data_IF_439957609530
#
_entry.id   IF_439957609530
#
_cell.length_a   1.000
_cell.length_b   1.000
_cell.length_c   1.000
_cell.angle_alpha   90.00
_cell.angle_beta   90.00
_cell.angle_gamma   90.00
#
_symmetry.space_group_name_H-M   'P 1'
#
loop_
_entity.id
_entity.type
_entity.pdbx_description
1 polymer ?
#
# COMPACT_ATOMS: atom_id res chain seq x y z
N UNK A 1 7.71 15.25 14.96
CA UNK A 1 6.47 14.57 14.94
C UNK A 1 5.99 14.91 13.04
N UNK A 2 5.95 14.02 12.68
CA UNK A 2 5.78 14.20 10.96
C UNK A 2 4.09 15.03 11.23
N UNK A 3 4.03 16.06 10.31
CA UNK A 3 3.01 16.61 10.25
C UNK A 3 1.80 15.78 9.37
N UNK A 4 0.67 16.01 10.09
CA UNK A 4 -0.65 15.22 9.16
C UNK A 4 -1.05 16.00 7.85
N UNK A 5 -0.64 15.12 7.00
CA UNK A 5 -0.72 15.68 5.38
C UNK A 5 -2.49 14.90 4.51
N UNK A 6 -2.94 15.71 3.91
CA UNK A 6 -4.36 15.16 3.06
C UNK A 6 -3.88 15.96 1.94
N UNK A 7 -3.76 14.39 1.01
CA UNK A 7 -3.38 14.37 -0.65
C UNK A 7 -3.93 13.71 -1.20
N UNK A 8 -4.35 14.42 -2.32
CA UNK A 8 -4.60 13.52 -3.64
C UNK A 8 -3.85 13.17 -4.74
N UNK A 9 -4.30 12.96 -5.28
CA UNK A 9 -3.15 12.72 -6.74
C UNK A 9 -2.53 13.54 -7.22
N UNK A 10 -3.11 15.15 -7.44
CA UNK A 10 -2.38 16.41 -7.56
C UNK A 10 -1.70 17.44 -6.36
N UNK A 11 -2.29 16.95 -5.33
CA UNK A 11 -2.14 18.01 -5.00
C UNK A 11 -2.33 17.83 -2.90
N UNK A 12 -1.80 18.32 -2.04
CA UNK A 12 -1.55 18.21 -0.65
C UNK A 12 -1.71 19.24 0.19
N UNK A 13 -1.92 19.36 1.55
CA UNK A 13 -2.71 19.99 2.48
C UNK A 13 -2.36 19.84 3.83
N UNK A 14 -1.11 19.89 4.20
CA UNK A 14 -0.49 19.85 5.92
C UNK A 14 -1.40 20.83 6.58
N UNK A 15 -1.67 19.85 7.63
CA UNK A 15 -2.45 19.77 8.95
C UNK A 15 -4.13 20.41 8.19
N UNK A 16 -4.60 19.17 7.64
CA UNK A 16 -5.70 19.97 6.78
C UNK A 16 -7.22 19.88 8.08
N UNK A 17 -8.25 20.97 7.81
CA UNK A 17 -9.55 21.36 8.71
C UNK A 17 -10.48 20.46 7.98
N UNK A 18 -11.54 20.30 8.72
CA UNK A 18 -12.62 19.33 8.50
C UNK A 18 -13.34 19.69 7.46
N UNK A 19 -13.00 21.35 7.04
CA UNK A 19 -13.59 21.63 5.86
C UNK A 19 -12.54 21.60 4.59
N UNK A 20 -11.59 21.25 4.76
CA UNK A 20 -11.09 21.10 3.54
C UNK A 20 -10.91 19.61 3.76
N UNK A 21 -11.15 18.58 4.51
CA UNK A 21 -11.42 17.65 4.30
C UNK A 21 -12.41 17.14 4.01
N UNK A 22 -13.31 17.33 4.09
CA UNK A 22 -15.29 17.07 3.39
C UNK A 22 -14.96 17.61 2.22
N UNK A 23 -14.12 18.94 1.44
CA UNK A 23 -14.17 18.95 0.39
C UNK A 23 -13.35 18.22 -0.41
N UNK A 24 -12.52 18.07 0.03
CA UNK A 24 -11.44 17.23 -0.86
C UNK A 24 -11.84 16.01 -1.06
N UNK A 25 -13.07 15.03 0.02
CA UNK A 25 -13.73 14.31 -0.60
C UNK A 25 -14.72 14.19 -1.00
N UNK A 26 -15.63 15.38 -1.34
CA UNK A 26 -16.48 15.43 -1.92
C UNK A 26 -16.06 15.73 -3.35
N UNK A 27 -15.16 15.92 -3.59
CA UNK A 27 -14.48 16.21 -4.72
C UNK A 27 -13.85 14.74 -5.84
N UNK A 28 -13.71 13.76 -4.84
CA UNK A 28 -13.57 12.38 -5.49
C UNK A 28 -14.80 11.96 -6.58
N UNK A 29 -14.45 12.18 -7.48
CA UNK A 29 -15.36 11.81 -8.84
C UNK A 29 -15.43 10.05 -9.63
N UNK A 30 -14.41 9.56 -8.77
CA UNK A 30 -14.01 8.11 -9.50
C UNK A 30 -12.87 8.53 -11.04
N UNK A 31 -13.16 9.69 -11.44
CA UNK A 31 -12.15 9.94 -12.54
C UNK A 31 -10.99 10.26 -12.31
N UNK A 32 -10.42 11.57 -12.37
CA UNK A 32 -9.16 12.21 -11.71
C UNK A 32 -8.91 12.23 -10.68
N UNK A 33 -9.75 12.20 -9.97
CA UNK A 33 -9.75 12.49 -8.39
C UNK A 33 -10.15 10.63 -7.89
N UNK A 34 -9.74 9.35 -8.00
CA UNK A 34 -10.52 8.31 -7.38
C UNK A 34 -9.58 8.39 -5.92
N UNK A 35 -8.82 9.25 -5.80
CA UNK A 35 -8.34 8.52 -4.04
C UNK A 35 -8.04 9.71 -3.16
N UNK A 36 -7.98 10.18 -1.96
CA UNK A 36 -7.53 10.76 -1.48
C UNK A 36 -6.83 10.17 -0.09
N UNK A 37 -5.44 10.28 0.33
CA UNK A 37 -4.96 9.75 1.74
C UNK A 37 -5.02 10.72 2.62
N UNK A 38 -4.83 10.52 3.91
CA UNK A 38 -4.73 11.22 5.22
C UNK A 38 -3.55 10.89 6.12
N UNK A 39 -2.62 11.15 6.47
CA UNK A 39 -2.01 10.36 7.06
C UNK A 39 -0.19 11.08 7.61
N UNK A 40 0.43 10.34 8.42
CA UNK A 40 1.73 11.32 8.77
C UNK A 40 2.81 10.42 8.29
N UNK A 41 2.93 9.25 7.57
CA UNK A 41 4.04 8.66 6.89
C UNK A 41 3.28 7.71 6.30
N UNK A 42 4.19 7.06 4.57
CA UNK A 42 3.53 6.30 4.41
C UNK A 42 3.21 4.71 5.04
N UNK A 43 3.81 4.46 6.00
CA UNK A 43 3.14 3.69 7.00
C UNK A 43 2.34 3.99 8.00
N UNK A 44 1.64 4.49 8.29
CA UNK A 44 0.24 5.18 9.32
C UNK A 44 -0.51 6.21 8.33
N UNK A 45 -1.64 5.73 7.71
CA UNK A 45 -2.45 6.81 7.03
C UNK A 45 -4.05 5.74 6.89
N UNK A 46 -4.58 7.03 7.00
CA UNK A 46 -6.60 6.24 6.10
C UNK A 46 -6.41 6.94 4.83
N UNK A 47 -6.65 6.04 3.84
CA UNK A 47 -7.14 6.35 2.59
C UNK A 47 -8.49 6.33 1.98
N UNK A 48 -9.14 7.03 1.24
CA UNK A 48 -10.52 6.41 0.78
C UNK A 48 -10.01 6.34 -0.70
N UNK A 49 -10.97 5.78 -1.59
CA UNK A 49 -11.45 5.02 -2.38
C UNK A 49 -12.60 5.09 -3.24
N UNK A 50 -12.88 5.53 -4.14
CA UNK A 50 -14.52 5.43 -4.45
C UNK A 50 -14.64 7.36 -5.27
N UNK A 51 -15.97 7.09 -5.17
CA UNK A 51 -16.47 8.66 -5.94
C UNK A 51 -17.91 9.20 -4.68
N UNK A 52 -18.22 9.76 -4.62
CA UNK A 52 -19.58 10.60 -4.39
C UNK A 52 -21.05 9.63 -4.78
N UNK A 53 -20.73 9.09 -6.23
CA UNK A 53 -21.78 8.67 -6.65
C UNK A 53 -22.00 7.17 -6.54
N UNK A 54 -20.93 6.13 -6.86
CA UNK A 54 -20.73 4.67 -6.33
C UNK A 54 -20.32 4.32 -4.83
N UNK A 55 -20.30 5.74 -3.81
CA UNK A 55 -19.67 5.13 -2.77
C UNK A 55 -17.90 5.08 -2.64
N UNK A 56 -17.50 4.69 -1.14
CA UNK A 56 -16.46 4.65 -1.04
C UNK A 56 -15.80 3.54 -0.01
N UNK A 57 -14.87 2.72 -0.40
CA UNK A 57 -13.83 2.01 0.49
C UNK A 57 -12.80 3.06 1.05
N UNK A 58 -12.41 2.26 2.15
CA UNK A 58 -11.31 2.83 3.06
C UNK A 58 -10.36 1.73 3.70
N UNK A 59 -9.31 2.39 3.15
CA UNK A 59 -7.93 1.38 3.30
C UNK A 59 -7.01 2.45 4.72
N UNK A 60 -6.58 1.31 5.78
CA UNK A 60 -5.82 2.01 6.99
C UNK A 60 -4.72 1.09 6.95
N UNK A 61 -3.99 1.91 7.20
CA UNK A 61 -2.40 1.31 7.48
C UNK A 61 -1.84 1.79 9.00
N UNK A 62 -1.23 0.91 9.68
CA UNK A 62 -0.99 1.37 11.16
C UNK A 62 0.80 0.61 11.25
N UNK A 63 1.34 1.73 10.57
CA UNK A 63 2.76 1.32 11.48
C UNK A 63 3.72 0.57 10.71
N UNK A 64 2.90 -0.61 9.53
CA UNK A 64 3.48 -1.95 9.45
C UNK A 64 2.46 -2.18 8.08
N UNK A 65 2.88 -3.16 6.91
CA UNK A 65 2.57 -3.25 5.83
C UNK A 65 1.31 -4.91 6.25
N UNK A 66 1.83 -5.11 7.33
CA UNK A 66 1.06 -6.64 8.33
C UNK A 66 0.20 -5.75 8.74
N UNK A 67 -0.08 -4.86 8.55
CA UNK A 67 -1.36 -3.78 9.79
C UNK A 67 -2.31 -3.05 9.07
N UNK A 68 -2.48 -3.65 7.77
CA UNK A 68 -3.50 -2.96 6.59
C UNK A 68 -4.63 -3.68 6.78
N UNK A 69 -5.94 -2.56 6.72
CA UNK A 69 -6.65 -3.47 6.49
C UNK A 69 -7.65 -2.15 5.63
N UNK A 70 -8.55 -2.92 5.40
CA UNK A 70 -9.80 -1.99 4.26
C UNK A 70 -11.07 -2.86 4.56
N UNK A 71 -12.01 -1.92 4.42
CA UNK A 71 -13.46 -1.96 4.96
C UNK A 71 -13.78 -2.89 3.58
N UNK A 72 -14.62 -3.59 4.16
CA UNK A 72 -15.28 -4.89 3.34
C UNK A 72 -16.55 -4.25 2.37
N UNK A 73 -17.63 -3.34 3.32
CA UNK A 73 -17.82 -2.54 2.41
C UNK A 73 -17.16 -1.38 1.37
N UNK A 74 -17.67 -1.45 0.30
CA UNK A 74 -16.81 -0.18 -0.90
C UNK A 74 -17.98 0.83 -1.12
N UNK A 75 -19.43 0.94 -0.54
CA UNK A 75 -20.11 1.66 -0.77
C UNK A 75 -20.46 2.28 0.38
N UNK A 76 -19.34 2.71 0.74
CA UNK A 76 -19.52 3.82 2.44
C UNK A 76 -19.75 5.04 1.62
N UNK A 77 -20.86 5.55 2.46
CA UNK A 77 -21.84 7.15 2.00
C UNK A 77 -20.47 8.33 2.45
N UNK A 78 -20.32 9.06 1.60
CA UNK A 78 -19.50 10.52 1.89
C UNK A 78 -19.57 10.85 3.26
N UNK A 79 -20.78 11.27 3.89
CA UNK A 79 -21.10 11.78 5.38
C UNK A 79 -20.09 10.74 6.74
N UNK A 80 -20.36 10.07 6.04
CA UNK A 80 -19.67 9.00 7.43
C UNK A 80 -17.81 8.96 7.02
N UNK A 81 -17.51 8.58 5.63
CA UNK A 81 -15.96 8.58 5.41
C UNK A 81 -15.64 10.04 5.70
N UNK A 82 -16.54 11.04 5.75
CA UNK A 82 -16.10 12.61 5.89
C UNK A 82 -15.77 12.82 7.94
N UNK A 83 -16.78 11.72 8.29
CA UNK A 83 -16.64 11.70 9.83
C UNK A 83 -15.22 11.17 9.90
N UNK A 84 -14.93 10.03 9.85
CA UNK A 84 -14.09 9.17 10.00
C UNK A 84 -12.47 9.53 10.00
N UNK A 85 -12.41 10.24 8.53
CA UNK A 85 -11.18 11.16 8.23
C UNK A 85 -10.92 12.20 9.39
N UNK A 86 -11.88 12.96 9.54
CA UNK A 86 -12.09 14.27 10.72
C UNK A 86 -11.75 13.46 12.02
N UNK A 87 -12.33 12.33 12.27
CA UNK A 87 -11.78 11.62 13.64
C UNK A 87 -10.41 10.90 13.64
N UNK A 88 -9.95 10.92 12.87
CA UNK A 88 -8.59 10.09 12.64
C UNK A 88 -7.57 11.13 12.20
N UNK A 89 -8.01 12.66 11.81
CA UNK A 89 -7.31 13.71 12.04
C UNK A 89 -6.96 14.12 13.76
N UNK A 90 -7.96 13.85 14.44
CA UNK A 90 -8.03 14.09 15.82
C UNK A 90 -7.34 12.82 16.82
N UNK A 91 -6.87 11.87 16.13
CA UNK A 91 -6.38 11.13 16.60
C UNK A 91 -7.30 10.10 17.90
N UNK A 92 -8.97 10.21 17.09
CA UNK A 92 -9.95 9.25 17.66
C UNK A 92 -10.20 7.94 16.39
N UNK A 93 -10.02 6.88 17.20
CA UNK A 93 -10.16 5.90 16.50
C UNK A 93 -11.90 4.98 16.62
N UNK A 94 -12.39 5.59 17.25
CA UNK A 94 -13.66 4.84 17.82
C UNK A 94 -14.44 4.78 16.45
N UNK A 95 -14.38 5.35 15.47
CA UNK A 95 -15.21 5.26 14.02
C UNK A 95 -14.88 4.01 13.32
N UNK A 96 -13.56 3.10 13.85
CA UNK A 96 -12.96 1.95 13.37
C UNK A 96 -13.87 0.70 13.63
N UNK A 97 -14.83 0.87 14.43
CA UNK A 97 -16.00 0.19 15.40
C UNK A 97 -17.05 -0.17 14.56
N UNK A 98 -17.36 1.19 13.67
CA UNK A 98 -18.39 1.37 13.17
C UNK A 98 -18.89 0.19 11.70
N UNK A 99 -17.90 -0.06 11.50
CA UNK A 99 -17.80 -1.05 9.83
C UNK A 99 -16.60 -2.19 10.01
N UNK A 100 -16.63 -3.57 9.14
CA UNK A 100 -16.12 -4.11 9.13
C UNK A 100 -15.08 -4.12 8.30
N UNK A 101 -13.64 -4.73 8.92
CA UNK A 101 -12.81 -4.25 8.71
C UNK A 101 -12.13 -5.88 8.03
N UNK A 102 -11.44 -6.14 6.60
CA UNK A 102 -10.85 -7.25 6.25
C UNK A 102 -9.35 -7.10 6.30
N UNK A 103 -8.26 -7.94 7.11
CA UNK A 103 -6.75 -7.45 7.16
C UNK A 103 -6.26 -8.44 5.48
N UNK A 104 -6.19 -6.93 4.67
CA UNK A 104 -5.13 -7.15 3.51
C UNK A 104 -4.06 -8.22 3.67
N UNK A 105 -3.98 -9.31 3.50
CA UNK A 105 -2.82 -10.46 3.84
C UNK A 105 -1.94 -10.23 2.60
N UNK A 106 -0.94 -9.10 2.80
CA UNK A 106 0.09 -9.31 1.65
C UNK A 106 1.29 -10.40 1.77
N UNK A 107 0.71 -11.09 0.81
CA UNK A 107 1.78 -12.61 0.61
C UNK A 107 2.65 -11.60 -0.57
N UNK A 108 3.84 -11.47 0.96
CA UNK A 108 5.02 -11.10 -0.11
C UNK A 108 5.62 -12.78 -1.15
N UNK A 109 5.72 -12.22 -1.90
CA UNK A 109 6.04 -13.46 -2.99
C UNK A 109 7.41 -14.05 -1.90
N UNK A 110 7.14 -15.37 -1.85
CA UNK A 110 8.90 -15.66 -1.08
C UNK A 110 9.75 -16.11 -2.53
N UNK A 111 10.33 -14.93 -2.74
CA UNK A 111 11.52 -15.05 -4.12
C UNK A 111 11.91 -16.49 -3.38
N UNK A 112 11.98 -17.68 -4.89
CA UNK A 112 12.31 -18.54 -4.73
C UNK A 112 13.22 -18.87 -4.80
N UNK A 113 14.49 -19.30 -3.68
CA UNK A 113 15.83 -19.57 -3.82
C UNK A 113 16.38 -19.32 -4.89
N UNK A 114 15.88 -19.82 -5.92
CA UNK A 114 16.22 -20.85 -7.54
C UNK A 114 16.53 -19.25 -8.07
N UNK A 115 15.65 -18.08 -7.96
CA UNK A 115 15.89 -16.86 -9.09
C UNK A 115 17.37 -16.19 -8.42
N UNK A 116 17.93 -16.40 -6.80
CA UNK A 116 18.27 -15.73 -6.02
C UNK A 116 20.30 -16.33 -7.17
N UNK A 117 20.86 -15.44 -7.28
CA UNK A 117 22.58 -15.21 -7.95
C UNK A 117 23.38 -16.88 -7.72
N UNK A 118 23.09 -17.50 -6.41
CA UNK A 118 23.48 -18.67 -6.79
C UNK A 118 22.99 -20.26 -7.53
N UNK A 119 22.36 -19.73 -8.70
CA UNK A 119 21.73 -20.36 -9.86
C UNK A 119 22.47 -19.65 -10.78
N UNK A 120 23.06 -18.93 -11.01
CA UNK A 120 24.35 -18.24 -11.70
C UNK A 120 25.69 -19.03 -11.13
N UNK A 121 26.12 -18.80 -10.19
CA UNK A 121 27.14 -19.92 -9.62
C UNK A 121 27.13 -21.12 -9.53
N UNK A 122 25.87 -21.73 -9.61
CA UNK A 122 26.08 -22.93 -10.46
C UNK A 122 26.30 -23.22 -11.46
N UNK A 123 25.70 -22.57 -12.43
CA UNK A 123 25.93 -22.35 -13.80
C UNK A 123 27.40 -22.25 -13.88
N UNK A 124 28.14 -21.49 -13.70
CA UNK A 124 29.37 -21.29 -13.62
C UNK A 124 30.38 -21.82 -13.18
N UNK A 125 29.64 -22.57 -11.92
CA UNK A 125 31.09 -24.10 -11.18
C UNK A 125 31.02 -24.90 -12.45
N UNK A 126 29.39 -25.58 -12.74
CA UNK A 126 29.19 -26.55 -13.91
C UNK A 126 30.24 -26.32 -15.53
N UNK A 127 30.16 -24.69 -15.98
CA UNK A 127 30.78 -24.42 -17.07
C UNK A 127 32.23 -24.55 -16.76
N UNK A 128 32.59 -24.14 -15.83
CA UNK A 128 34.25 -24.18 -15.30
C UNK A 128 34.80 -25.78 -15.55
N UNK A 129 34.17 -26.53 -14.63
CA UNK A 129 34.05 -28.14 -14.70
C UNK A 129 34.21 -28.83 -15.59
N UNK A 130 33.58 -28.25 -16.72
CA UNK A 130 33.27 -28.46 -18.03
C UNK A 130 34.68 -28.57 -19.10
N UNK A 131 35.18 -27.35 -19.19
CA UNK A 131 36.50 -26.33 -19.57
C UNK A 131 37.78 -27.40 -19.15
N UNK A 132 37.73 -27.67 -18.10
CA UNK A 132 38.47 -28.29 -17.16
C UNK A 132 38.77 -30.04 -17.58
N UNK A 133 37.10 -30.34 -17.73
CA UNK A 133 37.32 -31.40 -18.35
C UNK A 133 37.79 -31.40 -19.55
N UNK A 134 37.52 -30.81 -20.65
CA UNK A 134 37.79 -31.09 -21.85
C UNK A 134 39.40 -30.23 -21.89
N UNK A 135 40.00 -29.67 -21.43
CA UNK A 135 41.24 -29.77 -21.30
C UNK A 135 42.24 -30.29 -20.70
N UNK A 136 42.03 -31.56 -19.80
CA UNK A 136 42.23 -32.55 -19.13
C UNK A 136 42.40 -33.32 -20.36
N UNK A 137 41.52 -34.09 -20.77
CA UNK A 137 41.04 -35.10 -22.08
C UNK A 137 41.81 -34.97 -23.17
N UNK A 138 42.52 -33.25 -23.74
CA UNK A 138 42.91 -33.44 -24.59
C UNK A 138 44.46 -33.05 -24.29
N UNK A 139 44.98 -33.52 -23.11
CA UNK A 139 46.09 -32.87 -22.49
C UNK A 139 46.37 -34.80 -22.33
N UNK A 140 45.59 -35.47 -22.31
CA UNK A 140 45.98 -36.90 -22.06
C UNK A 140 46.80 -37.32 -23.70
N UNK A 141 48.08 -38.25 -23.72
CA UNK A 141 49.10 -38.60 -24.44
C UNK A 141 48.57 -39.21 -25.04
#
# INVERSE_FOLDING_TARGET
>A
MDPLLLSTHDTGYEQPDGATIAKVLASLDGGRNVQATLGTSDTCYLQATGSVEHGFGLDLQEGSLERRFRTRDRALPLAWVTEAFQRYARADMGWRAEVEWEQERIEVPRESWMNSWWAYVGLMVAVAGAVWAWHAWRAAP
#
